data_IF_061911953412
#
_entry.id   IF_061911953412
#
_cell.length_a   1.000
_cell.length_b   1.000
_cell.length_c   1.000
_cell.angle_alpha   90.00
_cell.angle_beta   90.00
_cell.angle_gamma   90.00
#
_symmetry.space_group_name_H-M   'P 1'
#
loop_
_entity.id
_entity.type
_entity.pdbx_description
1 polymer ?
#
# COMPACT_ATOMS: atom_id res chain seq x y z
N UNK A 1 -1.48 -16.55 21.85
CA UNK A 1 -0.76 -16.15 20.44
C UNK A 1 -1.65 -16.75 19.10
N UNK A 2 -1.62 -18.72 19.10
CA UNK A 2 -2.54 -19.31 18.16
C UNK A 2 -3.70 -19.02 17.70
N UNK A 3 -4.78 -17.84 18.66
CA UNK A 3 -6.04 -17.29 18.28
C UNK A 3 -5.92 -16.60 17.67
N UNK A 4 -5.44 -15.37 18.10
CA UNK A 4 -4.90 -13.94 17.77
C UNK A 4 -4.56 -13.84 16.12
N UNK A 5 -4.03 -15.07 15.71
CA UNK A 5 -3.47 -15.12 14.31
C UNK A 5 -4.32 -15.46 12.93
N UNK A 6 -5.45 -16.45 13.53
CA UNK A 6 -6.66 -16.73 12.59
C UNK A 6 -7.57 -15.37 12.49
N UNK A 7 -7.64 -15.09 13.29
CA UNK A 7 -8.92 -13.74 13.50
C UNK A 7 -7.78 -12.63 12.43
N UNK A 8 -6.92 -12.18 12.91
CA UNK A 8 -6.10 -11.42 11.98
C UNK A 8 -5.84 -11.72 10.55
N UNK A 9 -6.05 -12.96 10.27
CA UNK A 9 -6.09 -13.29 8.72
C UNK A 9 -7.22 -13.33 7.91
N UNK A 10 -8.50 -13.42 8.88
CA UNK A 10 -9.61 -13.21 8.55
C UNK A 10 -10.07 -11.64 8.08
N UNK A 11 -9.68 -10.92 9.12
CA UNK A 11 -9.50 -9.41 9.39
C UNK A 11 -8.36 -9.02 8.24
N UNK A 12 -7.31 -9.28 8.34
CA UNK A 12 -6.49 -8.66 6.95
C UNK A 12 -7.18 -9.32 5.83
N UNK A 13 -7.82 -10.06 5.25
CA UNK A 13 -8.21 -10.65 4.63
C UNK A 13 -9.13 -9.55 3.88
N UNK A 14 -10.17 -9.29 5.16
CA UNK A 14 -11.02 -7.81 4.59
C UNK A 14 -10.60 -6.43 4.57
N UNK A 15 -9.29 -6.91 5.48
CA UNK A 15 -8.39 -4.96 5.10
C UNK A 15 -8.00 -4.98 4.08
N UNK A 16 -7.17 -6.35 3.68
CA UNK A 16 -6.80 -6.12 2.06
C UNK A 16 -7.58 -6.34 1.43
N UNK A 17 -8.93 -6.15 1.42
CA UNK A 17 -9.97 -6.18 0.31
C UNK A 17 -10.24 -4.78 0.59
N UNK A 18 -10.02 -3.77 1.35
CA UNK A 18 -10.59 -2.34 2.20
C UNK A 18 -9.17 -1.83 1.97
N UNK A 19 -8.02 -2.33 1.56
CA UNK A 19 -6.80 -1.77 1.26
C UNK A 19 -6.90 -1.64 -0.65
N UNK A 20 -7.06 -2.65 -1.01
CA UNK A 20 -7.43 -2.78 -2.11
C UNK A 20 -8.03 -1.91 -2.84
N UNK A 21 -9.49 -1.26 -1.95
CA UNK A 21 -10.59 0.11 -2.26
C UNK A 21 -9.31 1.50 -2.39
N UNK A 22 -8.31 1.08 -1.52
CA UNK A 22 -7.25 2.81 -1.13
C UNK A 22 -6.55 2.23 -1.71
N UNK A 23 -5.67 1.74 -2.69
CA UNK A 23 -4.74 1.28 -3.18
C UNK A 23 -5.01 1.64 -5.01
N UNK A 24 -6.41 1.38 -5.29
CA UNK A 24 -6.68 2.18 -5.99
C UNK A 24 -6.23 3.56 -6.69
N UNK A 25 -5.76 4.14 -5.92
CA UNK A 25 -5.00 5.89 -6.30
C UNK A 25 -4.49 6.32 -7.61
N UNK A 26 -4.80 4.92 -8.87
CA UNK A 26 -3.37 4.65 -9.58
C UNK A 26 -4.61 4.95 -10.73
N UNK A 27 -4.75 5.13 -11.89
CA UNK A 27 -5.29 5.51 -12.76
C UNK A 27 -6.10 4.17 -13.21
N UNK A 28 -7.48 4.09 -13.14
CA UNK A 28 -7.95 2.81 -14.59
C UNK A 28 -7.71 3.74 -15.80
N UNK A 29 -6.82 2.75 -16.39
CA UNK A 29 -6.88 2.81 -17.94
C UNK A 29 -7.94 2.49 -18.77
N UNK A 30 -8.96 4.08 -18.61
CA UNK A 30 -10.10 3.80 -19.28
C UNK A 30 -10.26 2.99 -20.23
N UNK A 31 -11.16 1.81 -19.46
CA UNK A 31 -12.46 1.25 -20.23
C UNK A 31 -13.75 2.23 -19.96
N UNK A 32 -14.03 3.08 -20.89
CA UNK A 32 -15.21 3.45 -20.98
C UNK A 32 -16.45 2.02 -20.87
N UNK A 33 -16.92 1.99 -19.47
CA UNK A 33 -17.64 1.70 -19.22
C UNK A 33 -19.15 2.19 -19.59
N UNK A 34 -19.76 1.73 -21.03
CA UNK A 34 -20.86 2.32 -21.22
C UNK A 34 -21.62 1.40 -20.45
N UNK A 35 -22.80 1.97 -19.20
CA UNK A 35 -23.97 1.35 -18.98
C UNK A 35 -24.01 1.91 -17.41
N UNK A 36 -24.53 3.15 -17.11
CA UNK A 36 -25.38 2.90 -15.66
C UNK A 36 -26.24 2.32 -15.54
N UNK A 37 -25.36 1.37 -14.65
CA UNK A 37 -26.10 0.04 -13.93
C UNK A 37 -25.32 0.58 -12.50
N UNK A 38 -26.07 1.13 -11.67
CA UNK A 38 -25.87 1.51 -10.33
C UNK A 38 -25.29 0.43 -9.49
N UNK A 39 -24.42 0.23 -9.18
CA UNK A 39 -23.66 -0.65 -8.43
C UNK A 39 -25.00 -1.64 -7.12
N UNK A 40 -25.59 -2.40 -7.80
CA UNK A 40 -26.43 -3.34 -7.10
C UNK A 40 -25.74 -4.16 -5.87
N UNK A 41 -24.49 -4.19 -6.13
CA UNK A 41 -23.50 -4.90 -5.31
C UNK A 41 -22.41 -4.45 -4.44
N UNK A 42 -21.99 -5.36 -3.30
CA UNK A 42 -20.85 -4.32 -3.06
C UNK A 42 -19.75 -4.08 -3.20
N UNK A 43 -19.57 -5.46 -3.68
CA UNK A 43 -17.89 -5.08 -4.69
C UNK A 43 -17.87 -3.73 -6.22
N UNK A 44 -19.58 -3.85 -6.74
CA UNK A 44 -19.88 -2.90 -7.38
C UNK A 44 -19.94 -1.45 -7.24
N UNK A 45 -19.61 -1.50 -5.74
CA UNK A 45 -19.45 -0.05 -4.99
C UNK A 45 -18.18 0.61 -5.18
N UNK A 46 -17.46 -0.63 -4.90
CA UNK A 46 -15.87 -0.50 -4.67
C UNK A 46 -15.11 -0.23 -5.86
N UNK A 47 -15.48 -0.94 -7.04
CA UNK A 47 -15.54 -0.66 -8.02
C UNK A 47 -15.69 0.71 -8.63
N UNK A 48 -16.63 0.85 -8.55
CA UNK A 48 -17.60 2.07 -9.18
C UNK A 48 -16.11 3.53 -8.26
N UNK A 49 -16.29 3.37 -7.27
CA UNK A 49 -15.27 4.17 -6.22
C UNK A 49 -13.80 3.92 -6.80
N UNK A 50 -13.52 2.92 -7.11
CA UNK A 50 -11.90 3.06 -8.03
C UNK A 50 -11.91 3.92 -9.42
N UNK A 51 -13.16 3.52 -9.99
CA UNK A 51 -12.98 4.16 -11.44
C UNK A 51 -12.81 5.45 -11.46
N UNK A 52 -13.63 6.46 -10.35
CA UNK A 52 -12.97 7.91 -10.26
C UNK A 52 -11.50 8.10 -10.94
N UNK A 53 -11.64 8.85 -12.17
CA UNK A 53 -10.85 9.76 -12.29
C UNK A 53 -9.96 10.71 -11.66
N UNK A 54 -10.62 11.10 -11.03
CA UNK A 54 -10.96 12.55 -9.84
C UNK A 54 -11.07 12.41 -8.80
N UNK A 55 -10.12 11.98 -7.75
CA UNK A 55 -10.92 11.81 -6.57
C UNK A 55 -10.19 12.02 -5.67
N UNK A 56 -10.88 12.22 -3.96
CA UNK A 56 -10.20 12.33 -3.10
C UNK A 56 -10.32 11.30 -2.10
N UNK A 57 -9.68 10.91 -1.53
CA UNK A 57 -9.75 9.53 -0.75
C UNK A 57 -9.27 10.15 0.75
N UNK A 58 -9.87 10.02 2.10
CA UNK A 58 -9.54 9.79 3.45
C UNK A 58 -9.57 8.46 4.14
N UNK A 59 -8.75 7.72 4.69
CA UNK A 59 -8.70 6.45 5.22
C UNK A 59 -8.09 7.42 6.90
N UNK A 60 -9.56 6.95 8.00
CA UNK A 60 -9.09 6.37 8.84
C UNK A 60 -9.08 5.14 9.48
N UNK A 61 -8.33 5.56 10.68
CA UNK A 61 -8.18 4.41 11.54
C UNK A 61 -7.93 4.64 12.61
N UNK A 62 -8.21 4.75 13.89
CA UNK A 62 -9.11 4.37 15.21
C UNK A 62 -8.56 3.36 15.88
N UNK A 63 -7.67 3.41 17.05
CA UNK A 63 -7.88 1.92 17.61
C UNK A 63 -7.73 2.64 19.13
N UNK A 64 -8.92 2.12 20.13
CA UNK A 64 -8.57 2.34 21.39
C UNK A 64 -8.66 0.92 22.17
N UNK A 65 -7.15 0.92 23.21
CA UNK A 65 -6.74 -0.51 23.82
C UNK A 65 -6.71 -0.05 25.26
N UNK A 66 -7.77 -0.26 26.24
CA UNK A 66 -7.44 0.23 27.51
C UNK A 66 -7.37 1.72 28.05
N UNK A 67 -8.38 1.84 27.23
CA UNK A 67 -8.41 4.19 27.24
C UNK A 67 -7.08 4.67 26.53
N UNK A 68 -6.08 3.88 26.37
CA UNK A 68 -5.25 4.29 25.46
C UNK A 68 -5.62 4.50 23.64
N UNK A 69 -5.78 5.69 23.01
CA UNK A 69 -6.43 6.06 21.68
C UNK A 69 -5.31 6.07 20.92
N UNK A 70 -5.31 5.54 19.53
CA UNK A 70 -4.04 5.87 18.49
C UNK A 70 -5.25 5.85 17.53
N UNK A 71 -4.55 7.26 16.46
CA UNK A 71 -5.07 6.89 15.13
C UNK A 71 -4.31 7.49 14.11
N UNK A 72 -4.41 7.30 12.63
CA UNK A 72 -4.03 7.74 11.38
C UNK A 72 -4.79 8.11 10.70
N UNK A 73 -5.06 8.93 9.95
CA UNK A 73 -5.79 9.28 9.24
C UNK A 73 -4.29 9.73 7.72
N UNK A 74 -5.23 9.12 6.63
CA UNK A 74 -4.58 9.35 5.43
C UNK A 74 -5.61 10.09 4.25
N UNK A 75 -5.14 11.42 3.82
CA UNK A 75 -5.89 11.92 3.12
C UNK A 75 -4.87 11.69 1.72
N UNK A 76 -5.61 10.70 0.49
CA UNK A 76 -5.32 11.04 -0.59
C UNK A 76 -6.09 12.09 -2.06
N UNK A 77 -5.37 12.64 -2.74
CA UNK A 77 -6.33 13.46 -4.20
C UNK A 77 -5.58 12.62 -5.22
N UNK A 78 -6.46 12.45 -5.95
CA UNK A 78 -5.58 11.79 -7.69
C UNK A 78 -6.99 12.94 -8.47
N UNK A 79 -5.88 13.32 -9.34
CA UNK A 79 -6.21 14.17 -10.60
C UNK A 79 -6.34 13.23 -11.84
N UNK A 80 -6.03 12.10 -11.81
CA UNK A 80 -5.66 10.95 -12.57
C UNK A 80 -4.44 10.91 -13.52
N UNK A 81 -3.70 11.50 -13.25
CA UNK A 81 -1.95 11.68 -13.46
C UNK A 81 -1.40 11.42 -12.38
N UNK A 82 -1.57 12.14 -11.08
CA UNK A 82 -0.85 11.68 -10.11
C UNK A 82 -1.56 12.00 -9.36
N UNK A 83 -1.17 11.39 -8.04
CA UNK A 83 -1.44 11.19 -6.83
C UNK A 83 -0.66 11.87 -5.53
N UNK A 84 -1.30 12.55 -4.71
CA UNK A 84 -0.56 13.11 -3.49
C UNK A 84 -1.47 12.11 -2.04
N UNK A 85 -0.19 12.12 -1.13
CA UNK A 85 -0.91 11.48 0.21
C UNK A 85 0.13 12.41 1.18
N UNK A 86 -1.03 12.60 1.95
CA UNK A 86 -0.80 13.42 3.38
C UNK A 86 -1.53 12.68 4.57
N UNK A 87 -0.34 12.36 5.74
CA UNK A 87 -0.76 11.43 6.65
C UNK A 87 -0.96 12.26 8.10
N UNK A 88 -2.09 12.00 9.09
CA UNK A 88 -1.84 12.39 10.20
C UNK A 88 -1.72 11.11 11.43
N UNK A 89 -0.75 11.19 12.45
CA UNK A 89 -0.80 10.23 13.15
C UNK A 89 -1.20 10.88 14.56
N UNK A 90 -1.52 10.21 15.64
CA UNK A 90 -1.66 10.70 16.82
C UNK A 90 -1.76 9.42 17.66
N UNK A 91 -1.22 9.65 18.96
CA UNK A 91 -0.74 8.57 19.57
C UNK A 91 -0.29 9.57 21.43
N UNK A 92 -1.60 8.79 22.36
CA UNK A 92 -1.15 9.66 24.07
C UNK A 92 -1.22 11.01 23.38
N UNK A 93 -2.75 11.43 22.71
CA UNK A 93 -2.90 13.03 22.64
C UNK A 93 -1.49 13.91 22.16
N UNK A 94 -0.52 13.20 21.28
CA UNK A 94 0.69 14.16 20.49
C UNK A 94 0.36 13.71 19.17
N UNK A 95 0.06 14.69 18.17
CA UNK A 95 -0.31 14.50 16.89
C UNK A 95 1.44 15.30 15.97
N UNK A 96 0.97 14.01 15.12
CA UNK A 96 2.37 14.21 13.87
C UNK A 96 1.51 14.75 12.49
N UNK A 97 2.11 15.55 11.85
CA UNK A 97 1.21 15.44 10.46
C UNK A 97 2.21 15.83 9.43
N UNK A 98 2.15 14.89 8.16
CA UNK A 98 2.90 14.89 7.25
C UNK A 98 1.96 15.36 5.95
N UNK A 99 1.61 16.79 5.53
CA UNK A 99 1.29 17.48 4.46
C UNK A 99 1.86 17.18 3.25
N UNK A 100 1.28 16.99 2.31
CA UNK A 100 1.94 16.91 0.99
C UNK A 100 3.41 15.85 0.82
N UNK A 101 3.58 14.71 1.69
CA UNK A 101 4.93 14.08 2.02
C UNK A 101 5.47 12.92 0.64
N UNK A 102 4.14 12.42 0.20
CA UNK A 102 4.21 11.32 -1.50
C UNK A 102 3.51 12.50 -2.12
N UNK A 103 4.06 12.10 -3.42
CA UNK A 103 3.53 12.22 -4.67
C UNK A 103 3.75 10.98 -5.37
N UNK A 104 3.01 10.40 -6.35
CA UNK A 104 3.17 9.48 -7.09
C UNK A 104 2.58 9.57 -8.65
N UNK A 105 3.22 9.46 -9.53
CA UNK A 105 2.98 9.11 -10.94
C UNK A 105 2.95 7.96 -11.26
N UNK A 106 2.63 7.79 -12.97
CA UNK A 106 2.53 6.40 -13.22
C UNK A 106 4.01 5.39 -13.48
N UNK A 107 5.16 6.65 -13.64
CA UNK A 107 6.65 6.34 -13.66
C UNK A 107 7.31 6.66 -12.50
N UNK A 108 6.67 7.65 -11.60
CA UNK A 108 7.93 7.98 -10.07
C UNK A 108 7.19 8.49 -8.97
N UNK A 109 8.05 7.94 -7.80
CA UNK A 109 7.35 8.50 -6.67
C UNK A 109 8.50 9.39 -6.30
N UNK A 110 7.65 10.28 -5.62
CA UNK A 110 8.12 11.53 -4.90
C UNK A 110 7.87 11.67 -3.47
N UNK A 111 9.35 11.76 -2.78
CA UNK A 111 9.17 11.90 -1.28
C UNK A 111 9.50 13.11 -0.84
N UNK A 112 9.06 13.53 -0.02
CA UNK A 112 9.55 14.69 0.52
C UNK A 112 10.41 15.05 2.07
N UNK A 113 11.46 14.29 1.91
CA UNK A 113 12.43 13.76 2.55
C UNK A 113 12.60 15.07 3.47
N UNK A 114 12.99 16.18 2.97
CA UNK A 114 12.88 17.52 4.09
C UNK A 114 12.07 17.78 5.09
N UNK A 115 10.88 17.35 4.59
CA UNK A 115 9.62 17.49 5.52
C UNK A 115 9.41 16.74 6.45
N UNK A 116 9.88 15.45 6.09
CA UNK A 116 9.90 13.88 7.36
C UNK A 116 11.19 14.28 7.83
N UNK A 117 12.44 14.49 7.42
CA UNK A 117 13.45 14.99 8.69
C UNK A 117 12.87 16.04 9.54
N UNK A 118 12.72 16.83 8.83
CA UNK A 118 12.44 18.03 10.05
C UNK A 118 10.72 17.48 11.43
N UNK A 119 10.36 16.39 10.85
CA UNK A 119 9.65 16.13 11.68
C UNK A 119 10.49 14.98 12.85
N UNK A 120 10.79 14.53 12.48
CA UNK A 120 12.08 13.73 13.48
C UNK A 120 12.66 14.13 13.95
N UNK A 121 13.30 15.02 13.74
CA UNK A 121 14.65 15.70 14.28
C UNK A 121 14.58 15.71 15.85
N UNK A 122 13.35 16.18 16.50
CA UNK A 122 13.41 16.04 17.90
C UNK A 122 13.73 14.84 18.54
N UNK A 123 13.46 13.90 17.83
CA UNK A 123 13.68 12.58 18.29
C UNK A 123 14.95 12.22 18.00
N UNK A 124 15.69 12.55 16.87
CA UNK A 124 17.03 11.95 16.34
C UNK A 124 17.93 12.47 17.53
N UNK A 125 17.59 14.27 18.20
CA UNK A 125 18.44 14.59 19.29
C UNK A 125 18.61 14.04 20.21
N UNK A 126 17.65 13.03 20.72
CA UNK A 126 17.96 12.33 21.75
C UNK A 126 18.52 11.05 21.67
N UNK A 127 18.71 10.40 20.40
CA UNK A 127 19.70 9.64 20.01
C UNK A 127 21.03 9.57 19.63
N UNK A 128 21.41 10.72 20.23
CA UNK A 128 22.89 10.87 19.78
C UNK A 128 23.85 11.51 18.80
N UNK A 129 25.00 12.23 19.32
CA UNK A 129 25.44 13.01 17.98
C UNK A 129 25.77 12.29 16.34
N UNK A 130 26.34 11.42 16.72
CA UNK A 130 26.15 10.89 15.40
C UNK A 130 24.82 10.58 14.25
N UNK A 131 23.84 10.30 14.73
CA UNK A 131 22.33 10.42 14.32
C UNK A 131 21.79 11.97 14.22
N UNK A 132 22.48 12.53 15.17
CA UNK A 132 22.10 14.15 14.30
C UNK A 132 23.29 15.13 13.62
N UNK A 133 24.29 14.38 13.18
CA UNK A 133 25.25 14.71 12.26
C UNK A 133 24.71 14.18 10.59
N UNK A 134 24.23 13.27 10.45
CA UNK A 134 23.45 12.29 9.55
C UNK A 134 22.43 13.46 8.72
N UNK A 135 21.11 13.96 10.40
CA UNK A 135 20.42 14.32 9.78
C UNK A 135 20.66 16.03 9.71
N UNK A 136 21.80 16.36 9.59
CA UNK A 136 21.83 18.21 9.31
C UNK A 136 22.54 18.03 7.71
N UNK A 137 23.54 16.88 7.69
CA UNK A 137 23.56 16.31 6.08
C UNK A 137 22.98 15.84 5.29
N UNK A 138 21.88 15.77 5.63
CA UNK A 138 20.42 15.90 5.03
C UNK A 138 19.77 16.65 4.94
N UNK A 139 19.74 17.61 5.79
CA UNK A 139 18.79 19.05 6.09
C UNK A 139 17.98 19.65 5.17
N UNK A 140 18.80 20.10 3.88
CA UNK A 140 18.67 20.57 3.15
C UNK A 140 17.83 19.98 2.09
N UNK A 141 17.68 18.45 1.76
CA UNK A 141 16.33 17.26 0.57
C UNK A 141 15.15 18.03 1.04
N UNK A 142 14.86 18.92 -0.43
CA UNK A 142 13.65 18.75 -0.06
C UNK A 142 12.29 17.65 -1.10
N UNK A 143 12.34 17.66 -2.14
CA UNK A 143 11.61 16.25 -2.65
C UNK A 143 12.89 15.25 -3.49
N UNK A 144 12.56 14.13 -3.06
CA UNK A 144 13.15 13.28 -3.85
C UNK A 144 12.62 12.39 -4.57
N UNK A 145 13.11 12.23 -5.76
CA UNK A 145 12.32 11.44 -6.68
C UNK A 145 13.18 9.50 -6.75
N UNK A 146 12.12 8.52 -6.55
CA UNK A 146 12.45 7.03 -7.29
C UNK A 146 12.20 7.33 -9.05
N UNK A 147 12.47 6.35 -9.15
CA UNK A 147 11.81 5.91 -10.62
C UNK A 147 10.98 4.30 -10.06
N UNK A 148 9.69 4.59 -10.58
CA UNK A 148 8.92 3.57 -10.32
C UNK A 148 8.04 2.99 -11.10
N UNK A 149 8.77 3.17 -12.67
CA UNK A 149 7.67 2.89 -13.75
C UNK A 149 7.40 1.19 -13.24
N UNK A 150 5.65 1.39 -13.64
CA UNK A 150 4.88 0.50 -13.50
C UNK A 150 4.48 0.26 -12.29
N UNK A 151 5.11 0.39 -10.92
CA UNK A 151 4.90 -0.49 -9.92
C UNK A 151 3.85 0.08 -9.33
N UNK A 152 2.95 1.71 -9.50
CA UNK A 152 1.76 1.29 -9.54
C UNK A 152 0.64 2.16 -10.28
N UNK A 153 1.42 1.12 -11.56
CA UNK A 153 0.26 1.03 -13.00
C UNK A 153 -0.35 -0.04 -12.05
N UNK A 154 -2.15 -0.02 -11.92
CA UNK A 154 -3.00 -0.71 -12.26
C UNK A 154 -3.40 -1.53 -12.77
N UNK A 155 -3.23 -3.20 -12.79
CA UNK A 155 -3.92 -3.56 -13.50
C UNK A 155 -5.72 -4.08 -13.48
N UNK A 156 -6.33 -3.56 -14.55
CA UNK A 156 -7.80 -3.74 -14.40
C UNK A 156 -8.27 -4.82 -13.46
N UNK A 157 -8.54 -4.89 -12.61
CA UNK A 157 -9.23 -5.92 -11.66
C UNK A 157 -10.72 -6.19 -11.49
N UNK A 158 -11.47 -5.46 -12.69
CA UNK A 158 -12.44 -5.49 -13.00
C UNK A 158 -13.18 -6.79 -12.65
N UNK A 159 -12.97 -8.04 -13.15
CA UNK A 159 -12.61 -9.27 -12.72
C UNK A 159 -13.20 -9.68 -11.43
N UNK A 160 -12.12 -9.63 -10.49
CA UNK A 160 -12.07 -9.55 -9.62
C UNK A 160 -13.46 -9.23 -8.59
N UNK A 161 -14.15 -8.18 -8.78
CA UNK A 161 -14.91 -7.57 -7.80
C UNK A 161 -16.32 -8.50 -8.29
N UNK A 162 -16.63 -8.87 -9.63
CA UNK A 162 -17.25 -9.79 -9.97
C UNK A 162 -17.03 -11.14 -9.28
N UNK A 163 -15.69 -12.01 -9.52
CA UNK A 163 -15.70 -12.45 -8.44
C UNK A 163 -15.88 -12.96 -7.00
N UNK A 164 -15.70 -11.72 -6.54
CA UNK A 164 -15.72 -11.81 -5.03
C UNK A 164 -17.21 -11.32 -4.70
N UNK A 165 -18.26 -10.41 -5.35
CA UNK A 165 -19.63 -10.69 -5.53
C UNK A 165 -20.21 -11.75 -5.05
N UNK A 166 -19.80 -12.72 -6.27
CA UNK A 166 -20.33 -14.13 -6.23
C UNK A 166 -19.93 -14.81 -5.42
N UNK A 167 -18.53 -14.64 -4.78
CA UNK A 167 -18.04 -16.07 -3.40
C UNK A 167 -19.11 -15.37 -2.12
N UNK A 168 -18.95 -14.01 -1.83
CA UNK A 168 -19.25 -13.59 -0.97
C UNK A 168 -21.26 -13.32 -0.88
N UNK A 169 -22.18 -13.76 -2.24
CA UNK A 169 -23.52 -13.37 -2.07
C UNK A 169 -24.17 -13.79 -1.03
N UNK A 170 -24.27 -14.81 -0.10
CA UNK A 170 -24.60 -15.46 0.82
C UNK A 170 -23.97 -14.71 1.98
N UNK A 171 -22.87 -14.27 2.32
CA UNK A 171 -22.41 -13.84 3.23
C UNK A 171 -22.82 -12.39 3.60
N UNK A 172 -22.89 -11.52 2.60
CA UNK A 172 -23.43 -10.21 2.28
C UNK A 172 -25.00 -10.03 2.75
N UNK A 173 -25.21 -9.02 3.49
CA UNK A 173 -26.69 -8.68 4.29
C UNK A 173 -27.03 -7.18 3.17
N UNK A 174 -28.19 -6.64 2.74
CA UNK A 174 -28.40 -5.66 2.49
C UNK A 174 -29.20 -5.17 3.10
N UNK A 175 -29.15 -3.95 3.45
CA UNK A 175 -30.31 -3.20 3.95
C UNK A 175 -30.04 -1.83 3.42
N UNK A 176 -31.10 -1.41 2.56
CA UNK A 176 -31.55 -0.44 1.39
C UNK A 176 -29.89 -0.08 1.23
N UNK A 177 -29.59 1.09 0.90
CA UNK A 177 -28.13 0.80 0.54
C UNK A 177 -26.96 0.93 1.11
N UNK A 178 -26.85 -0.14 1.86
CA UNK A 178 -25.50 -0.21 3.09
C UNK A 178 -25.38 -1.73 2.62
N UNK A 179 -24.49 -2.56 2.21
CA UNK A 179 -24.16 -3.77 2.41
C UNK A 179 -22.94 -4.14 3.37
N UNK A 180 -23.38 -5.45 3.91
CA UNK A 180 -22.74 -5.03 5.77
C UNK A 180 -21.98 -6.75 5.44
N UNK A 181 -20.90 -7.37 5.77
CA UNK A 181 -20.53 -8.48 5.83
C UNK A 181 -20.22 -8.71 7.39
N UNK A 182 -20.73 -9.22 8.77
CA UNK A 182 -20.52 -9.51 9.90
C UNK A 182 -20.10 -10.59 10.29
N UNK A 183 -19.03 -10.27 11.53
CA UNK A 183 -18.58 -11.73 12.01
C UNK A 183 -18.57 -11.32 13.66
N UNK A 184 -19.58 -12.46 13.92
CA UNK A 184 -20.00 -12.23 15.45
C UNK A 184 -20.53 -13.82 15.88
N UNK A 185 -20.14 -14.43 14.44
CA UNK A 185 -20.33 -16.05 15.12
C UNK A 185 -19.03 -17.10 14.69
N UNK A 186 -18.95 -18.00 14.86
CA UNK A 186 -18.42 -18.97 14.61
C UNK A 186 -18.59 -19.61 13.23
N UNK A 187 -19.84 -19.76 13.21
CA UNK A 187 -20.42 -19.88 11.26
C UNK A 187 -20.40 -18.78 10.65
N UNK A 188 -20.36 -17.64 11.17
CA UNK A 188 -20.04 -16.54 10.16
C UNK A 188 -18.28 -16.41 9.75
N UNK A 189 -17.35 -16.63 10.73
CA UNK A 189 -16.45 -16.73 10.66
C UNK A 189 -15.73 -17.65 9.38
N UNK A 190 -16.73 -19.07 9.84
CA UNK A 190 -16.37 -20.21 9.08
C UNK A 190 -16.66 -19.84 7.48
N UNK A 191 -18.01 -19.09 7.66
CA UNK A 191 -18.49 -19.15 6.37
C UNK A 191 -17.72 -18.30 5.40
N UNK A 192 -16.95 -17.37 5.97
CA UNK A 192 -16.12 -16.43 5.31
C UNK A 192 -15.06 -16.90 5.07
N UNK A 193 -14.22 -17.92 5.87
CA UNK A 193 -12.86 -18.99 5.34
C UNK A 193 -13.52 -19.60 4.08
N UNK A 194 -14.32 -20.14 4.15
CA UNK A 194 -14.81 -21.24 3.08
C UNK A 194 -15.30 -20.70 1.52
N UNK A 195 -16.08 -19.54 2.38
CA UNK A 195 -15.88 -18.57 0.66
C UNK A 195 -14.82 -18.58 0.20
N UNK A 196 -13.85 -17.92 0.60
CA UNK A 196 -12.46 -17.47 0.50
C UNK A 196 -11.71 -18.86 -0.22
N UNK A 197 -11.88 -19.90 0.38
CA UNK A 197 -10.56 -21.04 0.33
C UNK A 197 -11.66 -21.70 -1.63
N UNK A 198 -13.11 -21.43 -1.16
CA UNK A 198 -13.97 -21.42 -2.60
C UNK A 198 -13.50 -21.01 -3.87
N UNK A 199 -13.47 -19.59 -3.63
CA UNK A 199 -13.13 -18.26 -4.11
C UNK A 199 -11.40 -18.68 -5.38
N UNK A 200 -10.75 -18.43 -4.19
CA UNK A 200 -9.23 -18.55 -4.69
C UNK A 200 -9.49 -19.99 -5.25
N UNK A 201 -9.89 -21.23 -5.26
CA UNK A 201 -9.77 -22.20 -5.42
C UNK A 201 -10.32 -22.66 -7.12
N UNK A 202 -11.85 -22.03 -6.75
CA UNK A 202 -12.26 -21.75 -8.56
C UNK A 202 -11.65 -21.03 -9.47
N UNK A 203 -10.76 -19.95 -9.34
CA UNK A 203 -10.57 -18.49 -9.99
C UNK A 203 -9.05 -18.55 -10.08
N UNK A 204 -8.35 -19.78 -9.56
CA UNK A 204 -7.02 -19.90 -9.31
C UNK A 204 -6.03 -19.44 -10.82
N UNK A 205 -6.96 -19.79 -11.83
CA UNK A 205 -6.07 -18.85 -12.71
C UNK A 205 -6.06 -17.80 -13.23
N UNK A 206 -7.48 -17.26 -13.06
CA UNK A 206 -7.89 -15.66 -13.08
C UNK A 206 -6.03 -14.89 -12.00
N UNK A 207 -6.60 -15.51 -10.49
CA UNK A 207 -5.16 -14.66 -9.39
C UNK A 207 -4.36 -14.91 -10.04
N UNK A 208 -3.38 -15.92 -10.71
CA UNK A 208 -2.35 -16.33 -10.95
C UNK A 208 -1.89 -15.07 -12.22
N UNK A 209 -3.03 -15.27 -13.23
CA UNK A 209 -2.88 -14.16 -14.64
C UNK A 209 -2.82 -12.83 -14.31
N UNK A 210 -3.90 -12.69 -12.84
CA UNK A 210 -3.64 -10.83 -12.53
C UNK A 210 -2.44 -10.58 -11.96
N UNK A 211 -1.74 -11.44 -11.22
CA UNK A 211 -0.74 -11.40 -10.15
C UNK A 211 0.58 -11.20 -11.05
N UNK A 212 0.66 -12.07 -11.81
CA UNK A 212 2.13 -12.25 -13.25
C UNK A 212 1.98 -10.77 -13.73
N UNK A 213 0.90 -10.86 -14.22
CA UNK A 213 0.42 -9.40 -14.80
C UNK A 213 0.91 -7.79 -14.42
N UNK A 214 0.95 -8.51 -13.29
CA UNK A 214 0.97 -6.92 -12.72
C UNK A 214 2.63 -6.80 -12.17
N UNK A 215 3.03 -8.17 -11.82
CA UNK A 215 4.44 -8.32 -11.67
C UNK A 215 5.64 -7.70 -12.57
N UNK A 216 4.66 -8.29 -13.97
CA UNK A 216 5.34 -7.87 -15.46
C UNK A 216 5.20 -6.42 -16.02
N UNK A 217 4.24 -5.90 -15.43
CA UNK A 217 4.63 -4.17 -15.28
C UNK A 217 5.28 -3.75 -14.60
N UNK A 218 5.24 -4.08 -13.36
CA UNK A 218 6.36 -3.42 -12.41
C UNK A 218 7.36 -3.55 -12.66
N UNK A 219 8.17 -4.08 -13.34
CA UNK A 219 9.65 -4.38 -13.81
C UNK A 219 10.55 -4.53 -13.07
N UNK A 220 10.76 -4.75 -12.10
CA UNK A 220 11.22 -4.07 -10.66
C UNK A 220 12.49 -4.59 -10.92
N UNK A 221 13.36 -5.59 -11.57
CA UNK A 221 14.27 -5.63 -12.45
C UNK A 221 14.89 -4.37 -13.05
N UNK A 222 14.23 -4.17 -14.59
CA UNK A 222 14.51 -2.86 -14.98
C UNK A 222 14.71 -1.93 -14.24
N UNK A 223 14.36 -1.73 -13.37
CA UNK A 223 14.77 -0.50 -12.40
C UNK A 223 15.44 -0.65 -11.80
N UNK A 224 15.97 -1.13 -10.82
CA UNK A 224 16.93 -1.66 -10.47
C UNK A 224 18.44 -1.21 -11.07
N UNK A 225 18.55 -2.32 -12.65
CA UNK A 225 19.30 -2.22 -13.07
C UNK A 225 19.57 -0.35 -13.69
N UNK A 226 18.45 -0.34 -14.44
CA UNK A 226 18.49 1.25 -14.44
C UNK A 226 19.15 1.95 -13.43
N UNK A 227 18.77 1.73 -11.88
CA UNK A 227 19.34 2.61 -11.08
C UNK A 227 20.39 2.33 -11.16
N UNK A 228 21.22 1.77 -10.91
CA UNK A 228 22.71 0.98 -10.91
C UNK A 228 23.28 1.73 -11.43
N UNK A 229 22.70 1.46 -13.08
CA UNK A 229 23.36 1.61 -14.64
C UNK A 229 23.73 3.54 -14.14
N UNK A 230 22.61 4.22 -13.64
CA UNK A 230 22.64 5.43 -13.54
C UNK A 230 24.03 5.83 -12.50
N UNK A 231 23.86 4.96 -11.31
CA UNK A 231 24.78 5.30 -10.05
C UNK A 231 26.48 4.96 -10.95
N UNK A 232 26.42 4.21 -11.55
CA UNK A 232 28.15 3.33 -11.94
C UNK A 232 28.40 4.89 -12.87
N UNK A 233 27.76 5.29 -13.79
CA UNK A 233 27.82 6.57 -14.73
C UNK A 233 28.15 7.99 -13.78
N UNK A 234 27.33 8.42 -12.82
CA UNK A 234 27.41 9.49 -11.72
C UNK A 234 28.41 9.13 -11.25
N UNK A 235 28.97 7.83 -10.17
CA UNK A 235 30.31 7.55 -9.52
C UNK A 235 31.25 7.84 -10.43
N UNK A 236 31.46 7.29 -11.68
CA UNK A 236 32.67 7.15 -12.58
C UNK A 236 32.73 9.06 -13.30
N UNK A 237 31.55 9.70 -13.36
CA UNK A 237 31.93 10.90 -13.71
C UNK A 237 32.51 12.18 -12.56
N UNK A 238 31.43 11.68 -11.46
CA UNK A 238 32.01 12.24 -9.78
C UNK A 238 33.66 12.31 -9.58
N UNK A 239 34.15 11.35 -9.97
CA UNK A 239 35.52 10.95 -9.55
C UNK A 239 36.52 11.43 -10.38
N UNK A 240 36.26 12.17 -11.48
CA UNK A 240 36.98 13.16 -12.02
C UNK A 240 38.13 12.82 -12.62
N UNK A 241 38.47 11.27 -13.22
CA UNK A 241 38.85 10.06 -13.90
C UNK A 241 38.49 9.52 -14.93
N UNK A 242 39.47 9.37 -16.02
CA UNK A 242 38.90 8.39 -17.33
C UNK A 242 38.87 7.64 -17.16
N UNK A 243 37.19 6.78 -16.31
CA UNK A 243 36.94 5.20 -15.47
C UNK A 243 36.67 4.63 -17.40
N UNK A 244 37.39 3.20 -17.25
CA UNK A 244 37.32 2.37 -18.43
C UNK A 244 35.60 2.13 -18.64
N UNK A 245 35.15 1.21 -19.85
CA UNK A 245 33.62 0.78 -19.32
C UNK A 245 33.93 -0.83 -18.75
N UNK A 246 35.49 -1.31 -18.97
CA UNK A 246 35.28 -2.55 -18.20
C UNK A 246 35.54 -2.01 -16.29
N UNK A 247 35.82 -1.14 -16.45
CA UNK A 247 35.91 -0.78 -14.44
C UNK A 247 34.61 -0.34 -14.53
N UNK A 248 33.74 0.36 -15.16
CA UNK A 248 32.22 0.60 -14.63
C UNK A 248 31.33 -0.68 -14.79
N UNK A 249 31.68 -1.71 -16.01
CA UNK A 249 31.10 -2.99 -16.23
C UNK A 249 31.21 -4.07 -14.26
N UNK A 250 32.75 -3.80 -14.32
CA UNK A 250 33.02 -4.14 -13.07
C UNK A 250 32.30 -3.56 -11.70
N UNK A 251 32.35 -2.38 -11.18
CA UNK A 251 31.38 -1.39 -10.24
C UNK A 251 30.06 -1.85 -10.63
N UNK A 252 28.98 -1.88 -11.56
CA UNK A 252 27.69 -2.59 -12.07
C UNK A 252 27.57 -3.82 -11.26
N UNK A 253 28.55 -5.22 -11.55
CA UNK A 253 28.67 -6.36 -11.09
C UNK A 253 28.80 -6.79 -9.56
N UNK A 254 29.45 -5.67 -8.89
CA UNK A 254 29.87 -5.66 -7.69
C UNK A 254 28.16 -5.30 -6.95
N UNK A 255 27.90 -4.33 -7.68
CA UNK A 255 26.69 -3.56 -6.62
C UNK A 255 25.56 -4.40 -7.03
N UNK A 256 25.36 -4.86 -8.33
CA UNK A 256 24.02 -6.21 -8.26
C UNK A 256 24.31 -7.22 -7.45
N UNK A 257 25.56 -7.68 -7.18
CA UNK A 257 26.21 -8.80 -6.29
C UNK A 257 25.79 -8.31 -5.26
N UNK A 258 25.22 -7.27 -4.60
CA UNK A 258 24.95 -6.71 -3.56
C UNK A 258 23.78 -6.90 -3.47
N UNK A 259 22.86 -6.74 -4.19
CA UNK A 259 21.24 -7.03 -4.42
C UNK A 259 20.86 -7.87 -4.41
N UNK A 260 20.06 -8.98 -3.74
CA UNK A 260 19.45 -10.04 -4.02
C UNK A 260 17.98 -10.27 -5.23
N UNK A 261 18.26 -10.03 -6.40
CA UNK A 261 17.79 -9.83 -7.15
C UNK A 261 16.80 -10.98 -7.28
N UNK A 262 17.21 -12.19 -7.01
CA UNK A 262 16.93 -13.68 -7.15
C UNK A 262 15.70 -13.57 -6.28
N UNK A 263 15.28 -12.81 -4.83
CA UNK A 263 14.47 -13.01 -4.31
C UNK A 263 13.15 -12.00 -4.55
N UNK A 264 13.38 -11.16 -5.82
CA UNK A 264 12.51 -10.22 -6.36
C UNK A 264 11.80 -10.85 -7.49
N UNK A 265 12.38 -12.05 -8.59
CA UNK A 265 11.88 -12.67 -9.22
C UNK A 265 10.75 -13.18 -8.52
N UNK A 266 9.68 -13.55 -8.65
CA UNK A 266 8.25 -14.07 -8.37
C UNK A 266 7.50 -14.89 -9.65
N UNK A 267 7.98 -16.50 -9.91
CA UNK A 267 7.65 -17.07 -11.03
C UNK A 267 6.05 -17.22 -10.61
N UNK A 268 5.75 -17.87 -12.04
CA UNK A 268 4.25 -17.72 -12.04
C UNK A 268 4.01 -19.21 -11.36
N UNK A 269 4.80 -20.30 -11.10
CA UNK A 269 5.00 -21.21 -10.57
C UNK A 269 4.89 -20.85 -9.20
N UNK A 270 5.74 -19.68 -8.56
CA UNK A 270 5.53 -19.47 -6.80
C UNK A 270 4.10 -19.07 -6.80
N UNK A 271 3.52 -18.16 -7.20
CA UNK A 271 2.48 -17.84 -7.17
C UNK A 271 1.09 -18.62 -7.25
N UNK A 272 1.03 -19.85 -8.12
CA UNK A 272 0.48 -21.23 -8.45
C UNK A 272 0.59 -21.89 -6.99
N UNK A 273 1.47 -22.15 -6.33
CA UNK A 273 2.08 -22.94 -5.41
C UNK A 273 1.66 -21.80 -3.99
N UNK A 274 1.47 -20.63 -3.83
CA UNK A 274 1.27 -20.01 -2.91
C UNK A 274 -0.14 -19.87 -2.73
N UNK A 275 -1.12 -19.98 -3.99
CA UNK A 275 -2.38 -19.94 -3.85
C UNK A 275 -2.81 -21.47 -3.21
N UNK A 276 -2.01 -21.97 -4.06
CA UNK A 276 -2.74 -24.04 -3.52
C UNK A 276 -2.21 -24.02 -1.73
N UNK A 277 -1.12 -23.41 -1.65
CA UNK A 277 -0.85 -23.41 0.27
C UNK A 277 -1.83 -22.73 0.89
N UNK A 278 -2.40 -21.69 0.02
CA UNK A 278 -2.82 -20.66 1.24
C UNK A 278 -4.44 -21.19 0.64
N UNK A 279 -5.04 -21.46 -0.28
CA UNK A 279 -6.47 -22.55 -0.66
C UNK A 279 -6.54 -24.07 0.60
N UNK A 280 -5.08 -25.01 0.72
CA UNK A 280 -4.89 -25.68 2.06
C UNK A 280 -5.27 -25.16 2.97
N UNK A 281 -4.63 -24.36 3.50
CA UNK A 281 -4.54 -23.84 4.94
C UNK A 281 -6.15 -23.35 5.45
N UNK A 282 -6.99 -22.46 4.23
CA UNK A 282 -8.37 -22.25 5.04
C UNK A 282 -9.11 -23.41 4.58
N UNK A 283 -8.91 -24.58 4.19
CA UNK A 283 -10.08 -25.64 3.81
C UNK A 283 -9.59 -26.42 5.42
N UNK A 284 -8.12 -26.16 5.83
CA UNK A 284 -7.98 -27.40 6.76
C UNK A 284 -8.43 -26.01 8.32
N UNK A 285 -8.53 -24.86 8.18
CA UNK A 285 -9.00 -23.93 8.98
C UNK A 285 -10.47 -24.31 9.60
N UNK A 286 -10.73 -24.65 10.84
CA UNK A 286 -11.68 -24.86 11.81
C UNK A 286 -12.17 -24.00 12.72
N UNK A 287 -13.10 -23.14 12.93
CA UNK A 287 -13.42 -21.92 14.02
C UNK A 287 -13.64 -22.78 15.03
N UNK A 288 -12.93 -22.88 16.23
CA UNK A 288 -13.98 -23.23 17.14
C UNK A 288 -14.81 -22.05 18.16
N UNK A 289 -15.46 -22.11 19.10
CA UNK A 289 -16.66 -21.81 19.58
C UNK A 289 -15.59 -20.50 20.58
N UNK A 290 -14.14 -21.06 21.12
CA UNK A 290 -13.01 -20.11 21.92
C UNK A 290 -12.36 -19.18 21.12
N UNK A 291 -12.75 -19.47 19.90
CA UNK A 291 -11.86 -18.77 18.99
C UNK A 291 -12.43 -16.97 18.62
N UNK A 292 -14.11 -17.07 18.93
CA UNK A 292 -14.65 -16.47 19.01
C UNK A 292 -14.76 -15.07 20.67
N UNK A 293 -14.21 -14.06 20.44
CA UNK A 293 -14.41 -12.91 21.41
C UNK A 293 -14.23 -11.99 21.32
N UNK A 294 -14.98 -11.31 19.93
CA UNK A 294 -15.17 -10.16 19.47
C UNK A 294 -16.39 -10.78 17.72
N UNK A 295 -16.76 -9.17 17.71
CA UNK A 295 -17.55 -9.07 16.36
C UNK A 295 -16.28 -7.96 15.51
N UNK A 296 -16.93 -8.36 14.29
CA UNK A 296 -16.29 -7.67 13.26
C UNK A 296 -17.57 -7.55 12.71
N UNK A 297 -17.81 -5.94 11.51
CA UNK A 297 -18.38 -5.44 11.15
C UNK A 297 -17.82 -5.39 9.81
N UNK A 298 -18.12 -5.40 8.52
CA UNK A 298 -17.42 -4.78 7.06
C UNK A 298 -18.75 -4.40 6.95
N UNK A 299 -18.85 -2.46 6.35
CA UNK A 299 -19.75 -2.31 5.99
C UNK A 299 -19.69 -0.97 4.20
N UNK A 300 -20.32 -1.68 3.44
CA UNK A 300 -20.23 -0.36 2.05
C UNK A 300 -21.44 0.03 1.73
N UNK A 301 -21.48 1.10 1.37
CA UNK A 301 -22.35 2.10 1.23
C UNK A 301 -21.88 3.24 0.52
N UNK A 302 -23.38 3.87 0.08
CA UNK A 302 -22.79 5.30 -1.02
C UNK A 302 -23.76 6.31 0.00
N UNK A 303 -23.42 7.42 0.55
CA UNK A 303 -23.89 8.54 0.96
C UNK A 303 -23.34 9.90 0.64
N UNK A 304 -24.57 10.64 0.10
CA UNK A 304 -23.98 11.84 -0.12
C UNK A 304 -23.21 11.98 -1.42
N UNK A 305 -23.32 11.04 -2.30
CA UNK A 305 -21.92 11.17 -3.59
C UNK A 305 -20.82 10.68 -2.72
N UNK A 306 -20.67 10.21 -1.72
CA UNK A 306 -19.27 9.50 -1.09
C UNK A 306 -19.54 8.11 -1.39
N UNK A 307 -18.54 7.06 -1.48
CA UNK A 307 -17.76 6.20 -1.55
C UNK A 307 -17.60 5.45 0.35
N UNK A 308 -18.38 4.88 0.87
CA UNK A 308 -17.85 4.91 2.46
C UNK A 308 -17.18 3.05 2.48
N UNK A 309 -16.56 2.56 3.07
CA UNK A 309 -15.76 1.50 3.37
C UNK A 309 -15.73 1.45 4.97
N UNK A 310 -16.63 0.74 5.55
CA UNK A 310 -16.26 1.42 7.36
C UNK A 310 -16.22 -0.63 7.73
N UNK A 311 -14.80 -0.57 8.34
CA UNK A 311 -14.69 -1.67 9.53
C UNK A 311 -14.65 -1.38 10.68
N UNK A 312 -15.80 -1.80 11.65
CA UNK A 312 -15.94 -1.93 12.72
C UNK A 312 -15.32 -3.20 13.89
N UNK A 313 -14.43 -3.42 14.41
CA UNK A 313 -13.92 -4.54 15.70
C UNK A 313 -13.82 -4.07 17.24
N UNK A 314 -15.02 -5.10 17.90
CA UNK A 314 -14.72 -5.23 19.03
C UNK A 314 -13.84 -6.58 19.19
N UNK A 315 -13.14 -6.56 20.52
CA UNK A 315 -12.47 -7.43 20.45
C UNK A 315 -12.25 -7.57 22.26
N UNK A 316 -12.38 -8.88 22.66
CA UNK A 316 -11.76 -8.49 23.90
C UNK A 316 -11.11 -9.75 24.66
N UNK A 317 -10.05 -9.51 25.10
CA UNK A 317 -8.77 -10.84 25.31
C UNK A 317 -8.31 -10.26 26.74
N UNK A 318 -7.94 -11.48 27.68
CA UNK A 318 -7.60 -11.48 28.97
C UNK A 318 -8.83 -10.57 29.86
N UNK A 319 -9.72 -10.47 29.39
CA UNK A 319 -10.52 -9.19 30.11
C UNK A 319 -10.56 -7.89 29.64
N UNK A 320 -9.93 -7.35 28.86
CA UNK A 320 -9.31 -6.15 28.19
C UNK A 320 -10.23 -5.50 26.85
N UNK A 321 -11.37 -5.02 26.92
CA UNK A 321 -11.82 -4.42 26.00
C UNK A 321 -10.78 -3.52 24.77
N UNK A 322 -11.07 -3.93 23.46
CA UNK A 322 -10.19 -3.69 22.69
C UNK A 322 -11.22 -3.28 21.23
N UNK A 323 -11.52 -1.96 21.15
CA UNK A 323 -11.95 -1.50 19.52
C UNK A 323 -11.23 -0.63 18.10
N UNK A 324 -11.36 -1.02 17.36
CA UNK A 324 -10.67 -0.78 16.63
C UNK A 324 -12.11 -0.07 15.58
N UNK A 325 -11.58 1.26 14.40
CA UNK A 325 -12.41 1.45 13.54
C UNK A 325 -11.70 2.00 12.01
N UNK A 326 -11.78 1.32 11.06
CA UNK A 326 -11.29 2.14 10.01
C UNK A 326 -12.09 2.36 8.75
N UNK A 327 -11.95 3.45 8.67
CA UNK A 327 -13.18 4.19 7.72
C UNK A 327 -12.23 4.80 6.16
N UNK A 328 -12.78 4.56 5.17
CA UNK A 328 -12.63 5.22 4.20
C UNK A 328 -13.83 5.94 3.41
N UNK A 329 -13.40 7.17 2.84
CA UNK A 329 -14.09 8.06 2.16
C UNK A 329 -13.70 8.25 1.09
N UNK A 330 -14.57 7.73 -0.22
CA UNK A 330 -13.84 8.12 -1.60
C UNK A 330 -14.89 9.14 -2.39
N UNK A 331 -14.52 9.78 -2.82
CA UNK A 331 -15.30 11.38 -3.15
C UNK A 331 -14.77 11.67 -4.76
N UNK A 332 -15.48 11.35 -5.59
CA UNK A 332 -15.36 12.65 -6.77
C UNK A 332 -15.10 13.83 -6.70
N UNK A 333 -14.31 14.26 -7.22
CA UNK A 333 -13.71 16.26 -6.66
C UNK A 333 -13.03 16.60 -8.26
N UNK A 334 -13.62 16.74 -8.91
CA UNK A 334 -13.42 17.40 -10.42
C UNK A 334 -12.64 18.89 -10.10
N UNK A 335 -12.58 19.35 -9.61
CA UNK A 335 -11.87 20.23 -8.87
C UNK A 335 -10.09 20.04 -8.58
N UNK A 336 -10.00 18.58 -8.38
CA UNK A 336 -8.63 18.21 -7.52
C UNK A 336 -7.62 18.27 -8.74
N UNK A 337 -6.57 18.63 -8.42
CA UNK A 337 -5.26 19.06 -8.87
C UNK A 337 -4.00 18.40 -8.05
N UNK A 338 -3.41 17.55 -8.54
CA UNK A 338 -1.71 17.38 -7.90
C UNK A 338 -0.95 17.98 -8.58
N UNK A 339 0.15 18.48 -7.62
CA UNK A 339 1.18 19.51 -8.12
C UNK A 339 2.05 18.30 -8.01
N UNK A 340 2.58 18.27 -9.41
CA UNK A 340 4.10 17.22 -9.39
C UNK A 340 5.48 17.91 -9.38
N UNK A 341 6.45 17.58 -8.15
CA UNK A 341 7.31 18.51 -7.73
C UNK A 341 8.35 18.01 -9.01
N UNK A 342 8.89 19.31 -9.06
CA UNK A 342 9.93 19.87 -10.26
C UNK A 342 11.06 20.03 -10.00
N UNK A 343 11.78 20.10 -8.90
CA UNK A 343 13.02 20.28 -8.65
C UNK A 343 13.38 19.32 -7.23
N UNK A 344 12.85 18.06 -7.75
CA UNK A 344 13.05 16.58 -7.07
C UNK A 344 14.59 16.22 -7.26
N UNK A 345 15.35 16.14 -6.50
CA UNK A 345 16.39 15.72 -6.33
C UNK A 345 16.38 13.77 -6.65
N UNK A 346 17.17 13.26 -7.42
CA UNK A 346 17.01 11.87 -7.94
C UNK A 346 17.81 11.51 -6.88
N UNK A 347 17.21 9.79 -6.36
CA UNK A 347 18.12 9.48 -5.56
C UNK A 347 19.28 9.06 -5.43
N UNK A 348 19.61 9.48 -6.88
CA UNK A 348 21.13 8.73 -7.63
C UNK A 348 22.08 9.85 -7.55
N UNK A 349 21.68 10.69 -7.50
CA UNK A 349 22.29 12.44 -7.39
C UNK A 349 22.65 12.32 -5.86
N UNK A 350 21.70 12.12 -4.95
CA UNK A 350 21.71 12.72 -3.19
C UNK A 350 23.09 11.14 -3.08
N UNK A 351 22.78 10.50 -3.68
CA UNK A 351 23.96 9.33 -3.05
C UNK A 351 25.34 9.33 -3.61
N UNK A 352 25.48 10.09 -4.99
CA UNK A 352 26.60 10.42 -5.78
C UNK A 352 27.44 11.25 -4.87
N UNK A 353 26.72 12.69 -4.46
CA UNK A 353 26.84 13.63 -3.67
C UNK A 353 27.55 13.68 -2.26
N UNK A 354 26.77 12.40 -1.56
CA UNK A 354 27.46 11.77 -0.32
C UNK A 354 28.62 11.26 -0.19
N UNK A 355 28.62 10.86 -1.56
CA UNK A 355 30.03 9.81 -1.60
C UNK A 355 30.88 10.97 -1.48
N UNK A 356 30.86 11.70 -2.57
CA UNK A 356 31.86 12.68 -2.92
C UNK A 356 32.33 13.74 -1.68
N UNK A 357 31.22 13.91 -1.02
CA UNK A 357 31.51 14.72 0.17
C UNK A 357 32.46 13.99 1.33
N UNK A 358 31.97 12.59 1.20
CA UNK A 358 33.08 11.39 2.20
C UNK A 358 34.27 11.54 1.60
N UNK A 359 34.76 11.18 0.14
CA UNK A 359 35.50 11.60 -0.36
C UNK A 359 36.66 13.04 -0.03
N UNK A 360 36.02 13.82 0.00
CA UNK A 360 36.49 15.30 0.47
C UNK A 360 37.05 14.91 2.05
N UNK A 361 36.10 14.74 3.04
CA UNK A 361 36.25 14.77 4.22
C UNK A 361 37.25 13.52 4.75
N UNK A 362 38.05 12.31 3.72
CA UNK A 362 39.01 11.71 3.79
C UNK A 362 40.14 12.20 3.33
N UNK A 363 40.21 13.19 2.50
CA UNK A 363 41.17 14.16 1.89
C UNK A 363 42.03 14.79 2.26
N UNK A 364 41.38 15.07 3.52
CA UNK A 364 42.03 16.27 4.08
C UNK A 364 42.63 15.62 5.39
#
# INVERSE_FOLDING_TARGET
MKTIMKRIAALVLIAAMAVMAVAGCSKSSGSKSAGNKSADTMFGLVKEAQSLEKKTVEVSAEINTNGVKASVTLNCKSDGKATSVEATVTYGGVTFSLDDVIVFTDDVLYINAGLILEQIKPFINTAGEKAASVVEALGDLGWVSFEAKGLFATSSCDEVYDIFDKAFDSIIKKAGNKFTISLSSKDDIQAVVDATAKMLKENKDTFVKIMTDAYDKADVKDIIENTVDELVDKLASASGKDVSDEDKQTLKDQLMSTIDVSDIEVSKEDIESSIDDTVKKLEDTKIADEDVDGKADVNVYKEDGAYITEIEMDVTEDGKASSTTIKSTVKEDSSVKVDVPTDAASLVDIVVNLYASYLESIAD
#
